data_IF_031814052678
#
_entry.id   IF_031814052678
#
_cell.length_a   1.000
_cell.length_b   1.000
_cell.length_c   1.000
_cell.angle_alpha   90.00
_cell.angle_beta   90.00
_cell.angle_gamma   90.00
#
_symmetry.space_group_name_H-M   'P 1'
#
loop_
_entity.id
_entity.type
_entity.pdbx_description
1 polymer ?
#
# COMPACT_ATOMS: atom_id res chain seq x y z
N UNK A 1 -15.76 -18.56 -36.44
CA UNK A 1 -16.13 -17.50 -35.57
C UNK A 1 -14.62 -17.84 -35.55
N UNK A 2 -14.15 -15.94 -35.23
CA UNK A 2 -13.03 -15.31 -35.66
C UNK A 2 -12.01 -15.68 -33.75
N UNK A 3 -11.25 -16.15 -34.19
CA UNK A 3 -9.95 -16.31 -32.82
C UNK A 3 -9.91 -14.86 -32.36
N UNK A 4 -10.67 -14.14 -31.45
CA UNK A 4 -10.34 -12.63 -30.97
C UNK A 4 -8.98 -13.04 -30.19
N UNK A 5 -7.40 -12.85 -31.17
CA UNK A 5 -6.63 -13.21 -30.28
C UNK A 5 -6.71 -12.55 -28.74
N UNK A 6 -6.31 -13.88 -27.73
CA UNK A 6 -6.38 -13.32 -26.39
C UNK A 6 -5.39 -13.04 -26.05
N UNK A 7 -5.29 -11.61 -25.06
CA UNK A 7 -4.11 -11.05 -24.45
C UNK A 7 -3.80 -12.05 -23.34
N UNK A 8 -2.34 -12.43 -23.17
CA UNK A 8 -2.43 -12.71 -21.98
C UNK A 8 -1.06 -12.00 -21.49
N UNK A 9 -1.40 -11.59 -19.62
CA UNK A 9 -0.40 -11.32 -19.04
C UNK A 9 0.42 -11.74 -17.89
N UNK A 10 1.53 -12.32 -17.87
CA UNK A 10 1.86 -13.24 -17.02
C UNK A 10 2.42 -12.85 -15.59
N UNK A 11 2.81 -13.17 -14.61
CA UNK A 11 2.22 -12.82 -13.52
C UNK A 11 3.59 -13.34 -12.64
N UNK A 12 4.83 -12.95 -11.99
CA UNK A 12 5.31 -13.70 -11.24
C UNK A 12 5.51 -13.25 -10.08
N UNK A 13 5.96 -13.95 -8.68
CA UNK A 13 5.69 -13.51 -7.52
C UNK A 13 6.17 -14.33 -6.59
N UNK A 14 5.95 -14.23 -4.79
CA UNK A 14 6.70 -15.12 -4.02
C UNK A 14 5.76 -15.32 -2.85
N UNK A 15 5.33 -16.19 -1.98
CA UNK A 15 4.80 -16.04 -1.01
C UNK A 15 5.91 -16.18 0.19
N UNK A 16 5.51 -15.84 1.12
CA UNK A 16 6.48 -15.26 2.25
C UNK A 16 5.98 -15.63 3.65
N UNK A 17 6.77 -16.38 4.81
CA UNK A 17 8.12 -16.81 4.65
C UNK A 17 7.90 -17.93 3.07
N UNK A 18 9.41 -17.77 2.76
CA UNK A 18 9.46 -18.91 1.51
C UNK A 18 9.59 -20.33 2.14
N UNK A 19 10.31 -20.16 3.12
CA UNK A 19 10.37 -21.73 4.10
C UNK A 19 9.22 -22.46 4.25
N UNK A 20 8.20 -21.58 4.14
CA UNK A 20 6.87 -22.53 4.46
C UNK A 20 6.32 -23.10 3.18
N UNK A 21 7.12 -23.55 2.52
CA UNK A 21 6.62 -23.84 1.32
C UNK A 21 5.32 -24.59 0.52
N UNK A 22 4.68 -23.39 0.60
CA UNK A 22 3.25 -23.41 0.21
C UNK A 22 3.18 -23.60 -1.33
N UNK A 23 2.00 -24.44 -1.56
CA UNK A 23 1.58 -25.21 -2.46
C UNK A 23 -0.14 -24.71 -3.14
N UNK A 24 -0.46 -24.41 -3.86
CA UNK A 24 -1.79 -24.35 -4.24
C UNK A 24 -1.86 -24.57 -6.01
N UNK A 25 -2.71 -25.79 -6.12
CA UNK A 25 -2.95 -26.48 -7.28
C UNK A 25 -3.50 -25.30 -8.31
N UNK A 26 -3.46 -25.28 -9.53
CA UNK A 26 -3.61 -24.27 -10.70
C UNK A 26 -5.50 -23.95 -10.29
N UNK A 27 -5.82 -22.65 -10.14
CA UNK A 27 -7.10 -22.38 -9.96
C UNK A 27 -7.37 -21.14 -11.06
N UNK A 28 -8.95 -21.21 -11.51
CA UNK A 28 -9.48 -20.21 -12.83
C UNK A 28 -10.52 -19.56 -11.60
N UNK A 29 -10.27 -18.21 -12.15
CA UNK A 29 -10.92 -16.99 -11.42
C UNK A 29 -11.74 -16.13 -12.28
N UNK A 30 -12.72 -15.83 -12.29
CA UNK A 30 -12.93 -14.85 -13.23
C UNK A 30 -13.02 -13.40 -12.76
N UNK A 31 -12.41 -12.49 -13.58
CA UNK A 31 -12.32 -11.53 -12.78
C UNK A 31 -13.59 -10.68 -13.69
N UNK A 32 -13.99 -9.57 -12.92
CA UNK A 32 -15.09 -8.62 -13.54
C UNK A 32 -15.05 -7.76 -12.64
N UNK A 33 -14.06 -6.50 -12.74
CA UNK A 33 -14.14 -5.27 -12.04
C UNK A 33 -14.18 -4.24 -13.11
N UNK A 34 -15.21 -3.58 -13.43
CA UNK A 34 -15.83 -2.26 -14.24
C UNK A 34 -14.79 -1.16 -13.68
N UNK A 35 -14.65 -0.92 -12.52
CA UNK A 35 -14.07 0.14 -11.88
C UNK A 35 -12.46 0.33 -12.48
N UNK A 36 -11.72 -0.89 -12.49
CA UNK A 36 -10.49 -0.91 -13.07
C UNK A 36 -10.54 -1.52 -14.35
N UNK A 37 -11.55 -1.37 -14.90
CA UNK A 37 -11.86 -2.02 -16.51
C UNK A 37 -11.11 -3.28 -16.69
N UNK A 38 -11.33 -4.10 -15.59
CA UNK A 38 -10.56 -5.12 -16.05
C UNK A 38 -11.43 -6.43 -16.66
N UNK A 39 -11.55 -7.41 -17.27
CA UNK A 39 -12.22 -8.23 -17.81
C UNK A 39 -11.81 -9.65 -18.46
N UNK A 40 -11.80 -10.70 -17.50
CA UNK A 40 -10.94 -11.71 -18.30
C UNK A 40 -11.41 -13.32 -17.33
N UNK A 41 -10.20 -13.88 -17.65
CA UNK A 41 -9.78 -14.96 -16.45
C UNK A 41 -8.08 -15.09 -15.79
N UNK A 42 -8.24 -15.04 -14.67
CA UNK A 42 -7.26 -15.33 -13.75
C UNK A 42 -6.78 -16.64 -13.33
N UNK A 43 -5.81 -16.94 -14.08
CA UNK A 43 -5.28 -18.59 -13.29
C UNK A 43 -4.06 -18.02 -12.42
N UNK A 44 -4.60 -18.87 -11.38
CA UNK A 44 -3.60 -19.06 -10.08
C UNK A 44 -3.15 -20.14 -9.90
N UNK A 45 -1.37 -20.19 -9.65
CA UNK A 45 -0.56 -21.31 -9.26
C UNK A 45 0.46 -20.92 -8.22
N UNK A 46 0.36 -21.79 -7.09
CA UNK A 46 1.93 -21.48 -6.15
C UNK A 46 2.61 -22.83 -6.27
N UNK A 47 3.45 -22.60 -6.08
CA UNK A 47 4.61 -24.13 -5.88
C UNK A 47 5.70 -23.24 -5.33
N UNK A 48 5.92 -24.25 -4.49
CA UNK A 48 7.17 -23.87 -3.55
C UNK A 48 7.17 -22.09 -3.10
N UNK A 49 6.27 -22.04 -2.53
CA UNK A 49 6.53 -20.57 -2.43
C UNK A 49 6.45 -19.46 -4.07
N UNK A 50 6.85 -20.39 -4.62
CA UNK A 50 6.64 -19.28 -6.17
C UNK A 50 5.55 -19.12 -6.64
N UNK A 51 4.78 -18.09 -6.89
CA UNK A 51 3.17 -17.25 -7.43
C UNK A 51 3.76 -17.63 -8.91
N UNK A 52 2.58 -18.23 -9.88
CA UNK A 52 2.50 -18.41 -11.25
C UNK A 52 0.70 -17.53 -11.27
N UNK A 53 0.95 -16.48 -11.69
CA UNK A 53 -0.66 -16.09 -12.39
C UNK A 53 -1.24 -15.81 -13.82
N UNK A 54 -1.42 -16.01 -14.91
CA UNK A 54 -2.09 -15.60 -15.75
C UNK A 54 -3.33 -14.78 -15.73
N UNK A 55 -3.23 -13.95 -16.32
CA UNK A 55 -4.46 -12.79 -16.86
C UNK A 55 -4.76 -12.89 -17.98
N UNK A 56 -5.44 -13.37 -18.83
CA UNK A 56 -6.21 -13.81 -20.13
C UNK A 56 -7.57 -12.56 -20.48
N UNK A 57 -7.36 -11.79 -21.02
CA UNK A 57 -8.33 -11.05 -21.42
C UNK A 57 -8.04 -10.61 -22.89
N UNK A 58 -9.68 -9.91 -23.78
CA UNK A 58 -9.93 -9.37 -24.67
C UNK A 58 -9.56 -8.52 -25.25
N UNK A 59 -9.10 -7.40 -24.30
CA UNK A 59 -8.92 -5.93 -24.16
C UNK A 59 -7.46 -5.74 -23.80
N UNK A 60 -6.56 -5.03 -24.12
CA UNK A 60 -5.74 -4.15 -23.78
C UNK A 60 -6.39 -3.43 -21.88
N UNK A 61 -4.86 -3.92 -21.00
CA UNK A 61 -4.76 -3.25 -19.44
C UNK A 61 -4.13 -1.95 -20.18
N UNK A 62 -5.09 -1.13 -19.17
CA UNK A 62 -4.73 0.12 -19.53
C UNK A 62 -3.74 0.83 -18.39
N UNK A 63 -3.48 0.66 -17.63
CA UNK A 63 -2.34 0.37 -16.42
C UNK A 63 -1.93 -0.93 -15.80
N UNK A 64 0.06 -0.86 -15.53
CA UNK A 64 0.10 -2.27 -15.06
C UNK A 64 0.17 -2.29 -13.54
N UNK A 65 0.25 -1.39 -13.07
CA UNK A 65 -0.31 -1.04 -11.55
C UNK A 65 -1.28 -1.25 -11.21
N UNK A 66 -2.75 -1.12 -11.94
CA UNK A 66 -3.78 -1.56 -11.45
C UNK A 66 -4.39 -3.03 -11.65
N UNK A 67 -3.79 -3.70 -12.59
CA UNK A 67 -3.73 -4.93 -12.96
C UNK A 67 -3.08 -5.92 -11.85
N UNK A 68 -1.86 -5.18 -11.14
CA UNK A 68 -0.61 -5.65 -10.56
C UNK A 68 -1.65 -5.46 -8.85
N UNK A 69 -2.25 -5.01 -8.77
CA UNK A 69 -3.05 -4.45 -7.16
C UNK A 69 -3.74 -5.84 -7.25
N UNK A 70 -4.45 -5.95 -8.55
CA UNK A 70 -6.25 -7.03 -8.16
C UNK A 70 -5.57 -8.21 -8.51
N UNK A 71 -4.25 -8.78 -9.31
CA UNK A 71 -3.45 -9.87 -8.97
C UNK A 71 -3.15 -10.14 -7.93
N UNK A 72 -2.66 -9.34 -7.39
CA UNK A 72 -1.98 -8.98 -5.77
C UNK A 72 -2.95 -9.81 -5.19
N UNK A 73 -4.32 -8.68 -5.28
CA UNK A 73 -5.39 -9.12 -4.34
C UNK A 73 -6.28 -10.30 -3.94
N UNK A 74 -6.30 -10.93 -5.61
CA UNK A 74 -6.69 -12.50 -6.07
C UNK A 74 -5.78 -13.47 -4.98
N UNK A 75 -4.83 -13.22 -5.40
CA UNK A 75 -3.79 -14.20 -4.79
C UNK A 75 -3.37 -14.13 -3.44
N UNK A 76 -3.49 -12.58 -3.13
CA UNK A 76 -3.79 -12.33 -1.23
C UNK A 76 -5.06 -13.12 -0.75
N UNK A 77 -6.45 -13.50 -1.14
CA UNK A 77 -7.26 -14.40 -0.47
C UNK A 77 -7.28 -15.44 -0.74
N UNK A 78 -6.70 -16.24 -1.54
CA UNK A 78 -6.14 -17.62 -1.29
C UNK A 78 -5.18 -17.89 -0.85
N UNK A 79 -4.26 -17.02 -0.59
CA UNK A 79 -3.32 -16.77 0.62
C UNK A 79 -3.93 -17.26 2.18
N UNK A 80 -4.47 -16.29 2.05
CA UNK A 80 -5.35 -15.76 3.35
C UNK A 80 -6.65 -16.74 3.78
N UNK A 81 -6.96 -17.30 2.74
CA UNK A 81 -7.92 -18.35 3.22
C UNK A 81 -6.91 -19.83 3.75
N UNK A 82 -5.75 -20.02 3.30
CA UNK A 82 -4.70 -21.10 3.35
C UNK A 82 -3.95 -20.50 5.07
N UNK A 83 -3.57 -19.25 5.37
CA UNK A 83 -3.31 -18.74 6.47
C UNK A 83 -4.55 -19.04 7.29
N UNK A 84 -5.44 -18.62 7.23
CA UNK A 84 -6.63 -18.98 8.16
C UNK A 84 -6.72 -20.61 8.37
N UNK A 85 -6.87 -21.03 7.30
CA UNK A 85 -7.01 -22.80 7.91
C UNK A 85 -5.41 -23.41 9.08
N UNK A 86 -4.18 -22.81 8.60
CA UNK A 86 -3.29 -23.14 9.26
C UNK A 86 -2.59 -22.31 9.92
N UNK A 87 -3.43 -21.32 10.50
CA UNK A 87 -3.12 -20.25 11.66
C UNK A 87 -1.84 -19.73 11.59
N UNK A 88 -1.56 -19.57 9.91
CA UNK A 88 -0.41 -18.71 9.55
C UNK A 88 -0.30 -17.31 9.27
N UNK A 89 0.31 -16.50 9.33
CA UNK A 89 0.48 -15.23 8.81
C UNK A 89 1.43 -15.05 7.45
N UNK A 90 1.00 -15.61 6.45
CA UNK A 90 1.83 -15.90 4.93
C UNK A 90 1.61 -14.29 4.63
N UNK A 91 2.59 -14.01 4.01
CA UNK A 91 2.52 -12.56 3.00
C UNK A 91 2.95 -13.18 1.83
N UNK A 92 3.14 -11.98 0.73
CA UNK A 92 3.29 -12.62 -0.72
C UNK A 92 3.79 -11.24 -1.82
N UNK A 93 4.40 -11.23 -2.47
CA UNK A 93 5.01 -10.18 -3.37
C UNK A 93 4.87 -10.66 -4.96
N UNK A 94 4.00 -9.77 -5.67
CA UNK A 94 4.13 -9.84 -7.11
C UNK A 94 5.46 -8.77 -7.40
N UNK A 95 6.15 -9.75 -8.17
CA UNK A 95 7.80 -8.81 -8.69
C UNK A 95 7.62 -8.68 -10.24
N UNK A 96 6.93 -9.12 -11.14
CA UNK A 96 7.12 -9.41 -12.76
C UNK A 96 6.03 -9.43 -13.06
N UNK A 97 5.65 -8.70 -14.47
CA UNK A 97 4.77 -8.84 -15.13
C UNK A 97 5.14 -8.87 -16.88
N UNK A 98 4.69 -9.76 -17.29
CA UNK A 98 5.04 -10.00 -18.80
C UNK A 98 3.97 -9.94 -20.20
N UNK A 99 3.82 -8.99 -20.98
CA UNK A 99 2.91 -9.04 -21.51
C UNK A 99 3.09 -10.05 -22.81
N UNK A 100 2.75 -11.04 -23.03
CA UNK A 100 3.30 -12.07 -24.04
C UNK A 100 3.31 -11.54 -25.55
N UNK A 101 2.07 -10.84 -25.63
CA UNK A 101 1.78 -10.11 -27.79
C UNK A 101 3.15 -9.10 -27.45
N UNK A 102 3.28 -8.19 -26.60
CA UNK A 102 4.24 -7.55 -27.17
C UNK A 102 5.81 -8.37 -26.68
N UNK A 103 5.60 -9.04 -25.75
CA UNK A 103 7.15 -9.65 -25.07
C UNK A 103 7.72 -8.38 -23.99
N UNK A 104 7.24 -7.11 -23.83
CA UNK A 104 7.65 -6.52 -22.85
C UNK A 104 7.01 -6.99 -21.64
N UNK A 105 8.22 -6.56 -20.76
CA UNK A 105 8.33 -7.42 -19.19
C UNK A 105 8.91 -6.11 -18.33
N UNK A 106 7.98 -6.07 -17.10
CA UNK A 106 7.61 -5.14 -16.32
C UNK A 106 8.23 -5.71 -14.80
N UNK A 107 9.21 -4.94 -13.96
CA UNK A 107 9.29 -5.07 -12.96
C UNK A 107 9.20 -4.46 -12.06
N UNK A 108 8.03 -4.78 -11.32
CA UNK A 108 8.06 -4.18 -9.95
C UNK A 108 8.87 -4.05 -9.05
N UNK A 109 8.88 -2.74 -8.60
CA UNK A 109 10.21 -2.38 -7.93
C UNK A 109 9.31 -2.35 -6.23
N UNK A 110 10.56 -2.72 -5.22
CA UNK A 110 10.35 -2.22 -3.94
C UNK A 110 9.66 -0.78 -3.40
N UNK A 111 9.77 -0.13 -4.43
CA UNK A 111 9.16 1.23 -4.36
C UNK A 111 8.31 1.25 -5.03
N UNK A 112 6.99 2.57 -4.49
CA UNK A 112 6.14 3.09 -5.32
C UNK A 112 6.89 3.64 -6.72
N UNK A 113 5.97 3.21 -8.32
CA UNK A 113 6.97 3.47 -9.22
C UNK A 113 7.03 5.39 -9.68
N UNK A 114 6.18 5.80 -8.93
CA UNK A 114 5.63 7.10 -9.38
C UNK A 114 6.20 7.93 -7.84
N UNK A 115 6.70 7.25 -6.69
CA UNK A 115 7.20 7.85 -5.91
C UNK A 115 8.52 7.34 -5.39
N UNK A 116 9.66 7.89 -6.81
CA UNK A 116 10.44 8.33 -6.02
C UNK A 116 11.71 10.23 -5.36
N UNK A 117 10.78 9.05 -4.15
CA UNK A 117 11.42 10.32 -2.87
C UNK A 117 12.38 9.83 -1.56
N UNK A 118 13.42 8.92 -2.59
CA UNK A 118 14.43 8.84 -1.82
C UNK A 118 15.44 10.13 -1.57
N UNK A 119 15.51 10.06 -2.74
CA UNK A 119 17.00 11.33 -2.46
C UNK A 119 16.83 12.77 -1.90
N UNK A 120 15.68 13.36 -1.56
CA UNK A 120 14.87 14.28 -1.23
C UNK A 120 14.31 13.87 0.47
N UNK A 121 14.23 13.17 0.86
CA UNK A 121 14.16 13.18 2.53
C UNK A 121 14.86 14.03 3.45
N UNK A 122 13.93 14.85 4.45
CA UNK A 122 15.06 16.20 5.00
C UNK A 122 15.49 15.74 5.98
N UNK A 123 15.61 14.48 6.25
CA UNK A 123 16.41 13.39 7.63
C UNK A 123 16.77 12.28 6.81
N UNK A 124 18.27 12.33 7.39
CA UNK A 124 18.74 11.06 6.82
C UNK A 124 19.04 9.70 7.99
N UNK A 125 19.28 8.27 7.81
CA UNK A 125 19.19 7.65 8.95
C UNK A 125 18.90 7.48 10.20
N UNK A 126 20.67 8.23 10.36
CA UNK A 126 21.34 8.51 11.67
C UNK A 126 20.02 9.58 12.87
N UNK A 127 20.06 10.60 11.71
CA UNK A 127 19.11 11.66 12.52
C UNK A 127 17.68 10.74 13.16
N UNK A 128 16.99 10.29 11.99
CA UNK A 128 15.62 9.61 12.30
C UNK A 128 16.06 8.80 13.67
N UNK A 129 17.22 7.82 13.74
CA UNK A 129 17.30 6.89 15.02
C UNK A 129 17.43 7.69 15.98
N UNK A 130 18.20 8.93 16.23
CA UNK A 130 18.50 9.95 17.32
C UNK A 130 16.99 10.39 17.81
N UNK A 131 15.72 10.07 17.17
CA UNK A 131 14.71 10.33 17.77
C UNK A 131 14.04 9.38 18.66
N UNK A 132 14.48 8.36 18.43
CA UNK A 132 13.89 7.00 19.62
C UNK A 132 14.59 7.10 20.69
N UNK A 133 15.70 7.77 21.71
CA UNK A 133 15.67 8.22 22.91
C UNK A 133 15.10 9.29 23.42
N UNK A 134 13.62 9.38 22.93
CA UNK A 134 12.93 10.76 23.52
C UNK A 134 10.99 9.70 23.59
N UNK A 135 10.32 10.75 24.67
CA UNK A 135 8.74 10.41 24.17
C UNK A 135 8.21 9.95 23.54
N UNK A 136 8.76 10.89 22.01
CA UNK A 136 8.11 10.60 20.55
C UNK A 136 8.44 9.45 19.89
N UNK A 137 9.44 8.70 20.42
CA UNK A 137 9.54 7.42 19.99
C UNK A 137 8.91 6.33 19.68
N UNK A 138 7.73 6.06 20.27
CA UNK A 138 6.55 4.96 20.42
C UNK A 138 5.84 5.60 19.03
N UNK A 139 5.30 6.88 18.88
CA UNK A 139 4.77 7.68 17.91
C UNK A 139 5.43 7.05 16.37
N UNK A 140 6.84 7.57 16.40
CA UNK A 140 7.58 7.81 15.19
C UNK A 140 7.58 6.14 14.98
N UNK A 141 8.03 5.12 15.94
CA UNK A 141 7.85 3.66 15.66
C UNK A 141 6.32 3.26 15.11
N UNK A 142 5.58 3.56 15.50
CA UNK A 142 4.09 3.02 14.88
C UNK A 142 3.91 3.69 13.18
N UNK A 143 4.03 5.01 13.47
CA UNK A 143 4.03 5.79 12.22
C UNK A 143 4.56 5.15 11.11
N UNK A 144 5.95 5.03 11.49
CA UNK A 144 6.75 4.11 10.32
C UNK A 144 6.48 2.66 9.96
N UNK A 145 5.38 2.22 11.35
CA UNK A 145 5.31 0.46 10.66
C UNK A 145 3.99 1.19 10.09
N UNK A 146 3.13 2.02 9.98
CA UNK A 146 1.79 1.99 9.11
C UNK A 146 2.38 2.15 7.43
N UNK A 147 3.41 3.53 7.49
CA UNK A 147 3.67 3.98 6.34
C UNK A 147 4.39 2.52 5.38
N UNK A 148 5.38 1.20 6.24
CA UNK A 148 5.52 -0.14 5.41
C UNK A 148 4.32 -0.73 5.33
N UNK A 149 3.39 -0.69 6.02
CA UNK A 149 1.95 -1.37 5.63
C UNK A 149 1.27 -1.15 4.40
N UNK A 150 1.12 0.63 4.38
CA UNK A 150 0.36 1.32 3.26
C UNK A 150 1.40 0.92 2.04
N UNK A 151 2.71 0.42 2.03
CA UNK A 151 3.53 0.09 0.74
C UNK A 151 3.31 -0.84 0.19
N UNK A 152 2.80 -2.45 1.55
CA UNK A 152 3.09 -3.49 1.36
C UNK A 152 1.13 -3.71 0.88
N UNK A 153 0.35 -3.50 1.42
CA UNK A 153 -0.86 -3.45 0.76
C UNK A 153 -1.90 -2.59 -0.06
N UNK A 154 -1.68 -2.92 -0.94
CA UNK A 154 -2.72 -1.58 -1.82
C UNK A 154 -3.91 -1.04 -1.42
N UNK A 155 -4.64 -2.22 -1.45
CA UNK A 155 -5.97 -2.05 -0.81
C UNK A 155 -6.15 -1.54 0.29
N UNK A 156 -5.34 -1.32 1.25
CA UNK A 156 -5.32 -0.44 2.77
C UNK A 156 -4.84 0.44 3.09
N UNK A 157 -4.36 1.36 1.35
CA UNK A 157 -2.95 2.00 1.67
C UNK A 157 -3.75 3.44 2.52
N UNK A 158 -4.96 3.59 1.92
CA UNK A 158 -5.43 4.49 2.61
C UNK A 158 -5.94 4.51 4.33
N UNK A 159 -6.38 3.63 4.94
CA UNK A 159 -6.81 3.31 6.25
C UNK A 159 -4.70 2.90 6.87
N UNK A 160 -3.95 2.47 6.26
CA UNK A 160 -2.80 2.88 6.83
C UNK A 160 -2.27 4.18 6.84
N UNK A 161 -1.70 4.94 6.30
CA UNK A 161 -1.66 5.88 6.02
C UNK A 161 -2.45 7.13 7.04
N UNK A 162 -3.83 7.22 6.83
CA UNK A 162 -4.78 7.43 7.71
C UNK A 162 -4.16 7.43 9.00
N UNK A 163 -4.20 6.36 9.56
CA UNK A 163 -3.67 5.62 10.56
C UNK A 163 -2.39 6.44 11.18
N UNK A 164 -1.08 6.19 10.27
CA UNK A 164 -0.05 6.97 10.32
C UNK A 164 -0.29 8.34 10.93
N UNK A 165 -1.09 9.36 10.37
CA UNK A 165 -1.44 10.61 10.56
C UNK A 165 -1.98 10.39 11.75
N UNK A 166 -3.22 9.91 12.60
CA UNK A 166 -3.97 10.11 13.71
C UNK A 166 -2.84 9.16 14.57
N UNK A 167 -1.78 8.56 14.67
CA UNK A 167 -0.22 7.94 15.20
C UNK A 167 0.16 9.59 15.09
N UNK A 168 0.80 10.09 14.88
CA UNK A 168 0.96 11.95 14.65
C UNK A 168 0.55 12.68 15.81
N UNK A 169 -0.89 12.85 15.03
CA UNK A 169 -1.75 13.42 16.11
C UNK A 169 -1.96 13.55 17.12
N UNK A 170 -1.90 12.25 17.88
CA UNK A 170 -2.33 11.55 19.21
C UNK A 170 -0.79 12.09 20.03
N UNK A 171 0.50 12.33 19.04
CA UNK A 171 1.45 12.81 19.85
C UNK A 171 1.04 14.49 20.22
N UNK A 172 0.21 14.76 19.58
CA UNK A 172 0.21 16.63 19.98
C UNK A 172 -1.02 16.43 20.58
N UNK A 173 -1.81 15.79 20.65
CA UNK A 173 -2.81 15.69 22.07
C UNK A 173 -1.72 15.48 23.33
N UNK A 174 -1.33 14.52 23.07
CA UNK A 174 -0.72 14.35 24.34
C UNK A 174 0.51 15.78 25.11
N UNK A 175 1.04 16.27 23.98
CA UNK A 175 2.08 16.94 24.27
C UNK A 175 1.23 18.16 24.75
N UNK A 176 0.46 18.65 23.75
CA UNK A 176 -0.66 20.28 24.65
C UNK A 176 -1.81 19.63 24.88
N UNK A 177 -2.08 18.38 25.54
CA UNK A 177 -3.07 18.54 26.25
C UNK A 177 -4.48 18.86 25.92
N UNK A 178 -4.44 18.60 24.32
CA UNK A 178 -5.59 19.34 23.49
C UNK A 178 -7.22 18.18 23.45
N UNK A 179 -8.17 18.43 23.77
CA UNK A 179 -9.29 18.34 24.32
C UNK A 179 -10.41 17.79 23.28
N UNK A 180 -10.24 18.10 22.03
CA UNK A 180 -11.07 18.21 21.32
C UNK A 180 -10.58 16.96 19.66
N UNK A 181 -11.16 16.58 19.00
CA UNK A 181 -10.88 15.87 18.05
C UNK A 181 -10.44 17.13 17.22
N UNK A 182 -11.73 18.34 16.82
CA UNK A 182 -11.18 19.25 15.66
C UNK A 182 -10.06 20.47 16.09
N UNK A 183 -9.83 20.52 17.07
CA UNK A 183 -8.71 21.11 17.61
C UNK A 183 -7.58 20.40 17.60
N UNK A 184 -7.66 19.06 17.32
CA UNK A 184 -5.97 18.29 17.46
C UNK A 184 -5.74 18.48 16.23
N UNK A 185 -6.85 18.24 15.24
CA UNK A 185 -6.73 18.24 13.82
C UNK A 185 -5.89 19.44 13.46
N UNK A 186 -6.66 20.46 13.99
CA UNK A 186 -6.42 22.22 13.57
C UNK A 186 -4.41 22.01 13.99
N UNK A 187 -4.09 21.63 15.05
CA UNK A 187 -2.83 22.04 16.20
C UNK A 187 -1.88 21.41 14.54
N UNK A 188 -2.46 20.06 14.48
CA UNK A 188 -1.25 19.18 13.57
C UNK A 188 -1.06 20.11 12.25
N UNK A 189 -2.01 20.60 11.66
CA UNK A 189 -2.17 21.29 10.13
C UNK A 189 -1.48 22.41 10.39
N UNK A 190 -1.55 23.26 11.77
CA UNK A 190 -0.57 24.47 11.63
C UNK A 190 0.73 24.44 12.10
N UNK A 191 0.69 23.14 13.02
CA UNK A 191 2.17 23.17 13.44
C UNK A 191 2.94 22.27 11.76
N UNK A 192 2.70 21.47 11.29
CA UNK A 192 2.91 21.14 9.91
C UNK A 192 3.18 21.97 9.18
N UNK A 193 2.25 23.23 8.79
CA UNK A 193 2.15 23.85 7.47
C UNK A 193 1.29 22.95 6.31
N UNK A 194 0.14 21.99 7.16
CA UNK A 194 -0.30 21.02 6.17
C UNK A 194 -1.67 21.48 5.90
N UNK A 195 -2.09 21.53 4.66
CA UNK A 195 -3.73 21.99 4.51
C UNK A 195 -4.72 21.37 4.37
N UNK A 196 -5.56 21.85 5.45
CA UNK A 196 -7.27 20.57 5.40
C UNK A 196 -7.24 19.72 4.06
N UNK A 197 -7.34 20.00 3.22
CA UNK A 197 -7.65 19.33 1.90
C UNK A 197 -6.62 18.30 1.44
N UNK A 198 -5.24 18.04 1.82
CA UNK A 198 -4.61 16.88 1.83
C UNK A 198 -5.13 15.98 3.43
N UNK A 199 -5.03 15.88 4.34
CA UNK A 199 -5.73 15.27 5.54
C UNK A 199 -7.17 14.88 5.39
N UNK A 200 -7.69 15.47 3.96
CA UNK A 200 -9.09 14.93 3.92
C UNK A 200 -8.82 14.27 2.93
N UNK A 201 -8.15 14.22 2.16
CA UNK A 201 -7.84 13.48 0.71
C UNK A 201 -7.49 12.13 0.90
N UNK A 202 -6.67 12.03 2.36
CA UNK A 202 -5.75 10.67 2.68
C UNK A 202 -7.52 9.73 3.76
N UNK A 203 -8.27 10.54 3.85
CA UNK A 203 -9.24 10.50 4.94
C UNK A 203 -10.35 9.87 4.27
N UNK A 204 -10.78 10.11 3.19
CA UNK A 204 -11.63 9.91 2.01
C UNK A 204 -11.27 8.10 1.65
N UNK A 205 -10.23 7.88 1.77
CA UNK A 205 -9.72 6.50 1.16
C UNK A 205 -9.87 5.53 2.79
N UNK A 206 -9.49 6.09 3.88
CA UNK A 206 -9.71 5.57 5.23
C UNK A 206 -10.92 5.44 5.47
N UNK A 207 -11.92 6.68 5.34
CA UNK A 207 -13.29 6.29 5.93
C UNK A 207 -14.28 5.03 5.78
N UNK A 208 -14.24 4.65 4.63
CA UNK A 208 -15.12 3.42 4.48
C UNK A 208 -14.71 2.47 4.42
N UNK A 209 -12.64 1.83 4.09
CA UNK A 209 -12.19 0.90 5.07
C UNK A 209 -12.39 0.66 6.26
N UNK A 210 -12.25 1.41 7.42
CA UNK A 210 -11.96 1.25 8.50
C UNK A 210 -13.61 1.24 9.02
N UNK A 211 -14.62 1.00 8.36
CA UNK A 211 -15.82 0.77 8.72
C UNK A 211 -16.10 -0.49 8.06
N UNK A 212 -15.31 -1.14 7.64
CA UNK A 212 -15.77 -2.57 7.20
C UNK A 212 -15.97 -2.22 5.34
N UNK A 213 -16.50 -1.23 4.80
CA UNK A 213 -16.79 -1.05 3.40
C UNK A 213 -15.72 -1.29 2.10
N UNK A 214 -15.71 -1.68 1.21
CA UNK A 214 -14.78 -1.27 0.24
C UNK A 214 -14.72 -0.39 -0.44
N UNK A 215 -13.45 -0.19 -0.39
CA UNK A 215 -13.07 1.17 -1.39
C UNK A 215 -11.64 0.97 -2.43
N UNK A 216 -12.80 1.03 -3.69
CA UNK A 216 -11.39 0.93 -4.98
C UNK A 216 -10.42 1.91 -4.84
N UNK A 217 -9.52 1.77 -5.22
CA UNK A 217 -8.02 2.35 -5.13
C UNK A 217 -7.31 2.19 -6.56
N UNK A 218 -6.98 2.86 -7.54
CA UNK A 218 -6.52 3.21 -8.43
C UNK A 218 -4.96 3.08 -8.32
N UNK A 219 -4.37 2.70 -9.21
CA UNK A 219 -2.27 2.98 -8.96
C UNK A 219 -2.19 4.48 -8.36
N UNK A 220 -2.58 4.86 -9.34
CA UNK A 220 -2.39 6.90 -9.06
C UNK A 220 -2.48 7.19 -8.09
N UNK A 221 -4.34 6.86 -7.47
CA UNK A 221 -4.59 7.58 -6.30
C UNK A 221 -4.11 6.87 -5.01
N UNK A 222 -3.34 5.39 -4.80
CA UNK A 222 -2.82 4.77 -4.19
C UNK A 222 -1.18 6.10 -4.23
N UNK A 223 -0.63 6.22 -5.41
CA UNK A 223 0.53 7.39 -4.98
C UNK A 223 0.33 8.51 -4.39
N UNK A 224 -0.74 8.83 -4.62
CA UNK A 224 -1.04 10.10 -3.99
C UNK A 224 -1.14 10.32 -3.04
N UNK A 225 -1.93 9.20 -2.25
CA UNK A 225 -1.94 9.30 -0.57
C UNK A 225 -0.37 8.50 0.39
N UNK A 226 0.04 7.83 -0.97
CA UNK A 226 1.63 7.86 -0.23
C UNK A 226 2.36 8.54 0.18
N UNK A 227 2.08 9.76 -0.97
CA UNK A 227 3.11 11.21 -1.05
C UNK A 227 2.87 12.00 -0.21
N UNK A 228 1.14 12.25 -0.52
CA UNK A 228 0.38 13.38 0.64
C UNK A 228 1.42 12.79 2.34
N UNK A 229 0.88 11.74 2.32
CA UNK A 229 1.23 10.89 3.75
C UNK A 229 2.68 11.37 4.24
N UNK A 230 3.41 10.94 3.43
CA UNK A 230 4.76 10.97 3.78
C UNK A 230 5.38 12.42 3.71
N UNK A 231 4.79 13.36 2.99
CA UNK A 231 5.25 14.79 3.50
C UNK A 231 4.95 15.50 4.50
N UNK A 232 3.58 15.16 4.99
CA UNK A 232 3.24 15.13 6.43
C UNK A 232 4.20 14.69 7.94
N UNK A 233 4.17 13.24 7.49
CA UNK A 233 5.42 12.33 8.04
C UNK A 233 7.21 13.28 8.12
N UNK A 234 7.30 13.76 6.79
CA UNK A 234 8.55 14.45 6.75
C UNK A 234 8.90 15.14 7.71
N UNK A 235 7.57 16.38 7.45
CA UNK A 235 7.42 17.63 8.15
C UNK A 235 7.29 17.41 10.24
N UNK A 236 6.54 16.28 10.29
CA UNK A 236 7.00 15.89 11.79
C UNK A 236 8.10 15.19 12.03
N UNK A 237 8.82 14.45 11.53
CA UNK A 237 10.37 14.45 11.60
C UNK A 237 10.91 15.35 11.51
N UNK A 238 11.10 16.27 11.49
CA UNK A 238 11.92 17.37 11.48
C UNK A 238 11.39 18.07 12.74
N UNK A 239 10.24 18.36 12.80
CA UNK A 239 9.38 19.07 14.09
C UNK A 239 10.03 18.13 15.14
N UNK A 240 10.19 16.90 14.81
CA UNK A 240 10.92 15.85 15.93
C UNK A 240 12.02 16.64 16.27
N UNK A 241 13.21 16.62 15.61
CA UNK A 241 13.89 16.46 15.74
C UNK A 241 14.82 18.14 15.73
N UNK A 242 13.72 19.07 15.67
CA UNK A 242 14.18 20.99 15.77
C UNK A 242 13.53 21.14 17.07
N UNK A 243 12.98 20.34 17.46
CA UNK A 243 12.18 20.60 18.88
C UNK A 243 11.57 21.85 18.47
N UNK A 244 10.07 21.61 19.82
CA UNK A 244 9.21 22.74 19.57
C UNK A 244 9.94 23.89 20.24
N UNK A 245 9.41 25.19 19.46
CA UNK A 245 9.60 26.26 19.58
C UNK A 245 8.39 27.03 20.41
N UNK A 246 8.45 26.58 21.81
CA UNK A 246 7.61 27.31 22.94
C UNK A 246 7.73 28.71 22.58
#
# INVERSE_FOLDING_TARGET
MENQDKIMYVFFGKVFPERADVNISELILNVLSPEAGLHGDLTVSVTSSQIKAIFTTEREIPDPLTIRNYVEESVRLLIDILGYINGCGYDLEIATMINTRTNESIVFGVDSVLFNMREDRPLNFGEIISLFDSEKADYIRRCLSDLREAVRVPKDTGFFCYRALETLRKFFIKENELKSDKESWEFLRSELEVDRSTTDFVKQFADPVRHGETKYITGYERDQILKNTWEIVDKFLVYAKNGYKK
#
